data_IF_862613356543
#
_entry.id   IF_862613356543
#
_cell.length_a   1.000
_cell.length_b   1.000
_cell.length_c   1.000
_cell.angle_alpha   90.00
_cell.angle_beta   90.00
_cell.angle_gamma   90.00
#
_symmetry.space_group_name_H-M   'P 1'
#
loop_
_entity.id
_entity.type
_entity.pdbx_description
1 polymer ?
#
# COMPACT_ATOMS: atom_id res chain seq x y z
N UNK A 1 -43.12 -43.34 1.59
CA UNK A 1 -43.39 -42.29 2.33
C UNK A 1 -44.05 -41.50 1.12
N UNK A 2 -44.71 -40.19 1.28
CA UNK A 2 -45.87 -39.49 0.37
C UNK A 2 -44.84 -38.77 -0.72
N UNK A 3 -46.17 -39.21 -1.43
CA UNK A 3 -46.17 -38.41 -3.13
C UNK A 3 -47.63 -37.48 -3.54
N UNK A 4 -47.49 -36.07 -3.44
CA UNK A 4 -48.61 -35.51 -3.83
C UNK A 4 -47.82 -34.40 -4.51
N UNK A 5 -48.22 -33.94 -5.67
CA UNK A 5 -49.21 -33.46 -6.79
C UNK A 5 -49.42 -32.33 -6.39
N UNK A 6 -49.15 -31.43 -7.38
CA UNK A 6 -50.01 -30.06 -8.27
C UNK A 6 -50.91 -29.29 -7.34
N UNK A 7 -50.88 -27.95 -7.45
CA UNK A 7 -51.90 -26.99 -8.19
C UNK A 7 -52.15 -26.08 -6.78
N UNK A 8 -52.23 -24.99 -7.13
CA UNK A 8 -53.25 -23.54 -7.34
C UNK A 8 -52.18 -22.66 -7.32
N UNK A 9 -52.65 -22.04 -8.04
CA UNK A 9 -52.36 -20.39 -8.70
C UNK A 9 -53.54 -19.38 -7.64
N UNK A 10 -53.35 -18.28 -6.55
CA UNK A 10 -54.46 -17.03 -7.08
C UNK A 10 -53.28 -16.22 -8.01
N UNK A 11 -53.84 -15.45 -9.13
CA UNK A 11 -53.24 -14.28 -9.74
C UNK A 11 -54.54 -13.10 -8.91
N UNK A 12 -53.78 -11.98 -8.64
CA UNK A 12 -54.56 -10.47 -8.55
C UNK A 12 -53.70 -9.94 -7.67
N UNK A 13 -53.42 -8.87 -7.83
CA UNK A 13 -53.56 -7.32 -8.39
C UNK A 13 -52.03 -6.91 -9.29
N UNK A 14 -52.13 -6.48 -10.29
CA UNK A 14 -50.97 -5.27 -11.14
C UNK A 14 -51.27 -4.33 -10.63
N UNK A 15 -50.72 -3.32 -9.25
CA UNK A 15 -50.58 -1.87 -9.11
C UNK A 15 -49.79 -1.08 -9.53
N UNK A 16 -50.10 -0.05 -10.41
CA UNK A 16 -49.20 0.44 -11.53
C UNK A 16 -48.62 1.01 -10.51
N UNK A 17 -47.20 2.02 -10.46
CA UNK A 17 -46.34 3.05 -9.96
C UNK A 17 -44.95 2.85 -9.05
N UNK A 18 -44.16 2.87 -10.05
CA UNK A 18 -42.98 2.94 -9.46
C UNK A 18 -42.51 3.70 -8.74
N UNK A 19 -41.58 3.39 -7.64
CA UNK A 19 -40.65 3.80 -7.11
C UNK A 19 -38.91 3.47 -7.06
N UNK A 20 -38.33 3.19 -7.76
CA UNK A 20 -36.79 2.40 -7.85
C UNK A 20 -36.51 3.06 -6.35
N UNK A 21 -36.04 1.46 -5.10
CA UNK A 21 -35.49 1.63 -4.10
C UNK A 21 -33.87 1.76 -4.54
N UNK A 22 -33.40 3.25 -4.91
CA UNK A 22 -32.05 3.64 -5.13
C UNK A 22 -31.07 3.06 -3.56
N UNK A 23 -30.61 1.40 -3.89
CA UNK A 23 -29.83 1.34 -2.66
C UNK A 23 -28.85 1.77 -2.65
N UNK A 24 -28.61 3.06 -2.37
CA UNK A 24 -27.29 3.80 -2.19
C UNK A 24 -26.24 2.91 -1.57
N UNK A 25 -25.26 3.38 -2.59
CA UNK A 25 -24.18 2.58 -1.56
C UNK A 25 -24.07 3.43 -0.31
N UNK A 26 -23.85 2.91 1.02
CA UNK A 26 -23.52 3.23 2.43
C UNK A 26 -22.10 3.71 1.96
N UNK A 27 -21.50 4.81 1.89
CA UNK A 27 -20.35 5.28 1.93
C UNK A 27 -19.39 4.72 3.41
N UNK A 28 -18.66 4.16 3.08
CA UNK A 28 -17.79 3.55 4.13
C UNK A 28 -17.58 5.03 5.12
N UNK A 29 -17.95 4.68 6.01
CA UNK A 29 -17.58 5.68 7.11
C UNK A 29 -16.34 6.99 7.28
N UNK A 30 -15.93 7.41 6.94
CA UNK A 30 -15.30 8.38 7.25
C UNK A 30 -14.11 8.68 8.39
N UNK A 31 -15.10 7.71 9.61
CA UNK A 31 -13.90 7.91 10.53
C UNK A 31 -13.15 6.44 10.25
N UNK A 32 -13.91 5.51 9.89
CA UNK A 32 -12.81 4.20 9.69
C UNK A 32 -12.07 4.49 8.94
N UNK A 33 -11.77 4.90 7.56
CA UNK A 33 -10.89 5.44 6.83
C UNK A 33 -10.09 6.37 7.44
N UNK A 34 -10.54 6.93 8.49
CA UNK A 34 -9.53 8.11 9.26
C UNK A 34 -8.46 7.49 9.99
N UNK A 35 -9.09 6.96 10.74
CA UNK A 35 -8.56 5.91 11.87
C UNK A 35 -7.67 4.80 11.42
N UNK A 36 -8.30 3.73 10.38
CA UNK A 36 -6.85 3.31 9.45
C UNK A 36 -6.15 3.70 8.80
N UNK A 37 -5.72 5.18 7.87
CA UNK A 37 -4.87 6.13 7.56
C UNK A 37 -3.75 6.39 8.85
N UNK A 38 -4.35 6.58 9.68
CA UNK A 38 -3.38 6.66 10.92
C UNK A 38 -2.60 5.96 11.62
N UNK A 39 -3.71 4.34 11.60
CA UNK A 39 -2.73 3.53 12.04
C UNK A 39 -1.87 2.89 11.20
N UNK A 40 -2.02 3.33 9.27
CA UNK A 40 -0.75 3.27 8.96
C UNK A 40 0.31 3.76 8.46
N UNK A 41 0.04 4.94 9.20
CA UNK A 41 0.62 5.98 8.95
C UNK A 41 1.97 6.12 10.43
N UNK A 42 1.28 5.69 11.75
CA UNK A 42 2.09 5.39 12.75
C UNK A 42 2.87 4.16 12.62
N UNK A 43 2.69 3.03 11.65
CA UNK A 43 3.63 2.32 11.68
C UNK A 43 4.56 2.15 10.42
N UNK A 44 4.18 3.10 9.29
CA UNK A 44 5.18 3.34 7.93
C UNK A 44 6.63 4.28 8.85
N UNK A 45 5.74 5.39 9.82
CA UNK A 45 7.25 6.29 10.53
C UNK A 45 7.84 5.51 11.85
N UNK A 46 7.48 4.60 12.14
CA UNK A 46 8.12 3.97 13.39
C UNK A 46 8.79 2.47 13.10
N UNK A 47 8.51 2.23 12.13
CA UNK A 47 9.29 0.16 12.35
C UNK A 47 10.62 0.63 12.33
N UNK A 48 11.30 1.52 12.37
CA UNK A 48 12.85 1.71 12.27
C UNK A 48 13.20 3.16 13.08
N UNK A 49 13.67 2.97 14.03
CA UNK A 49 14.34 4.48 14.60
C UNK A 49 15.71 4.60 13.83
N UNK A 50 15.78 6.08 13.10
CA UNK A 50 16.66 6.43 12.68
C UNK A 50 17.27 7.99 13.17
N UNK A 51 18.41 7.87 13.35
CA UNK A 51 19.18 9.02 13.66
C UNK A 51 18.54 10.32 12.97
N UNK A 52 18.33 10.46 11.53
CA UNK A 52 17.58 11.38 10.97
C UNK A 52 17.17 10.70 10.01
N UNK A 53 15.70 10.30 9.71
CA UNK A 53 14.70 10.28 8.46
C UNK A 53 14.59 10.83 7.72
N UNK A 54 14.73 10.47 6.40
CA UNK A 54 14.99 11.69 5.03
C UNK A 54 13.57 11.09 4.36
N UNK A 55 13.25 9.93 4.03
CA UNK A 55 12.02 9.26 3.61
C UNK A 55 11.65 8.25 3.96
N UNK A 56 10.17 7.82 3.52
CA UNK A 56 9.97 6.46 3.95
C UNK A 56 8.74 6.18 2.99
N UNK A 57 8.62 5.25 2.71
CA UNK A 57 7.46 4.64 1.56
C UNK A 57 7.03 3.57 1.85
N UNK A 58 5.69 3.76 0.98
CA UNK A 58 5.01 2.12 1.99
C UNK A 58 4.13 1.93 0.50
N UNK A 59 3.97 0.50 0.28
CA UNK A 59 3.93 -0.27 -1.30
C UNK A 59 2.79 -1.25 -0.13
N UNK A 60 2.02 -2.14 -0.90
CA UNK A 60 1.17 -3.43 -0.93
C UNK A 60 2.27 -4.08 0.05
N UNK A 61 3.15 -4.55 -0.64
CA UNK A 61 3.89 -5.31 -0.09
C UNK A 61 5.25 -4.97 0.63
N UNK A 62 5.78 -3.95 0.59
CA UNK A 62 7.00 -3.43 1.90
C UNK A 62 6.57 -1.77 2.26
N UNK A 63 7.42 -1.95 3.60
CA UNK A 63 7.80 -0.96 4.16
C UNK A 63 9.31 -0.63 3.79
N UNK A 64 9.74 1.16 3.07
CA UNK A 64 10.74 1.30 2.69
C UNK A 64 11.12 2.40 3.58
N UNK A 65 12.47 2.32 4.20
CA UNK A 65 12.73 3.73 4.72
C UNK A 65 13.97 4.07 4.81
N UNK A 66 14.06 5.26 4.35
CA UNK A 66 15.98 6.02 4.30
C UNK A 66 16.13 7.03 5.02
N UNK A 67 17.38 6.79 5.53
CA UNK A 67 18.11 7.62 6.44
C UNK A 67 19.33 8.40 6.25
N UNK A 68 19.78 9.36 6.84
CA UNK A 68 20.83 9.87 6.69
C UNK A 68 21.60 9.54 8.06
N UNK A 69 22.84 8.48 8.05
CA UNK A 69 23.91 8.58 9.06
C UNK A 69 24.51 9.92 9.85
N UNK A 70 25.00 10.10 10.64
CA UNK A 70 25.20 10.80 11.26
C UNK A 70 26.74 11.48 10.26
N UNK A 71 27.66 10.18 9.67
CA UNK A 71 28.28 10.54 8.88
C UNK A 71 27.78 11.19 7.23
N UNK A 72 26.74 11.55 7.46
CA UNK A 72 26.37 12.18 5.82
C UNK A 72 25.53 10.97 5.00
N UNK A 73 26.45 10.01 5.08
CA UNK A 73 25.91 8.45 4.33
C UNK A 73 24.45 8.37 4.59
N UNK A 74 23.96 7.81 3.26
CA UNK A 74 22.79 7.06 3.27
C UNK A 74 22.72 5.86 3.29
N UNK A 75 21.60 5.35 4.27
CA UNK A 75 21.39 4.11 4.47
C UNK A 75 19.73 3.80 4.29
N UNK A 76 19.35 2.64 3.67
CA UNK A 76 17.84 2.10 3.46
C UNK A 76 18.25 0.67 4.25
N UNK A 77 16.38 0.76 4.77
CA UNK A 77 16.18 -0.51 5.21
C UNK A 77 14.23 -0.93 4.46
N UNK A 78 14.46 -1.93 4.06
CA UNK A 78 13.27 -2.59 3.97
C UNK A 78 12.68 -3.96 5.12
N UNK A 79 11.31 -3.61 4.92
CA UNK A 79 10.94 -4.71 5.22
C UNK A 79 9.23 -5.86 5.16
N UNK A 80 9.28 -6.29 4.56
CA UNK A 80 8.38 -7.14 3.86
C UNK A 80 7.24 -7.34 4.74
N UNK A 81 5.86 -6.48 4.17
CA UNK A 81 5.15 -7.47 4.92
C UNK A 81 4.23 -8.52 4.76
N UNK A 82 4.48 -9.53 3.88
CA UNK A 82 4.10 -10.80 3.86
C UNK A 82 4.43 -11.92 4.73
N UNK A 83 6.06 -11.62 5.33
CA UNK A 83 6.90 -12.09 6.46
C UNK A 83 7.36 -11.84 7.20
N UNK A 84 7.67 -10.56 7.20
CA UNK A 84 8.53 -9.68 7.93
C UNK A 84 9.92 -9.58 7.95
N UNK A 85 10.05 -10.09 6.91
CA UNK A 85 11.59 -10.61 6.59
C UNK A 85 12.26 -8.79 6.17
N UNK A 86 13.46 -8.26 7.02
CA UNK A 86 14.24 -7.29 6.83
C UNK A 86 15.29 -7.55 5.92
N UNK A 87 15.61 -6.29 5.49
CA UNK A 87 16.91 -6.11 5.15
C UNK A 87 17.22 -5.00 4.84
N UNK A 88 18.80 -4.49 4.49
CA UNK A 88 19.65 -3.17 4.82
C UNK A 88 19.96 -3.00 3.44
N UNK A 89 19.59 -2.03 2.88
CA UNK A 89 20.28 -1.29 1.57
C UNK A 89 21.60 -0.50 1.89
N UNK A 90 22.64 -0.64 1.56
CA UNK A 90 23.58 -0.02 1.95
C UNK A 90 24.63 0.92 0.51
N UNK A 91 23.97 0.79 -0.35
CA UNK A 91 24.12 1.50 -1.57
C UNK A 91 23.23 2.62 -2.06
N UNK A 92 22.85 3.35 -1.32
CA UNK A 92 21.27 4.06 -1.28
C UNK A 92 22.03 5.47 -1.73
N UNK A 93 21.19 6.21 -3.09
CA UNK A 93 21.92 7.19 -4.36
C UNK A 93 19.98 7.83 -4.62
N UNK A 94 20.23 9.05 -3.86
CA UNK A 94 19.58 10.29 -4.27
C UNK A 94 19.73 10.32 -6.14
N UNK A 95 18.65 10.27 -6.34
CA UNK A 95 18.51 10.44 -8.01
C UNK A 95 18.04 11.67 -8.07
N UNK A 96 17.12 12.33 -7.19
CA UNK A 96 16.81 13.21 -7.38
C UNK A 96 15.43 13.79 -6.23
N UNK A 97 15.07 14.88 -5.61
CA UNK A 97 14.51 15.01 -4.08
C UNK A 97 14.05 14.21 -3.33
N UNK A 98 13.34 13.26 -4.13
CA UNK A 98 12.37 12.43 -3.36
C UNK A 98 12.29 10.95 -4.09
N UNK A 99 13.48 10.64 -4.92
CA UNK A 99 13.75 9.76 -5.91
C UNK A 99 15.06 8.51 -5.70
N UNK A 100 15.03 7.81 -4.99
CA UNK A 100 16.40 7.04 -4.31
C UNK A 100 16.39 5.70 -5.63
N UNK A 101 17.67 5.33 -6.03
CA UNK A 101 18.37 4.31 -6.35
C UNK A 101 19.07 3.65 -5.48
N UNK A 102 18.46 2.02 -5.12
CA UNK A 102 19.55 1.27 -4.67
C UNK A 102 19.47 0.08 -4.96
N UNK A 103 21.30 -0.30 -4.58
CA UNK A 103 21.85 -1.55 -5.56
C UNK A 103 21.53 -2.37 -4.34
N UNK A 104 21.42 -3.61 -4.63
CA UNK A 104 21.69 -4.68 -4.02
C UNK A 104 21.92 -5.78 -4.59
N UNK A 105 23.00 -6.16 -5.40
CA UNK A 105 23.93 -7.38 -5.69
C UNK A 105 23.68 -7.32 -7.08
N UNK A 106 22.57 -8.22 -7.61
CA UNK A 106 22.35 -8.03 -9.30
C UNK A 106 20.68 -7.37 -9.09
N UNK A 107 20.53 -7.03 -8.17
CA UNK A 107 18.71 -6.32 -8.30
C UNK A 107 18.82 -4.87 -7.73
N UNK A 108 18.29 -4.39 -8.57
CA UNK A 108 18.44 -2.39 -8.24
C UNK A 108 16.76 -2.18 -8.09
N UNK A 109 16.81 -1.29 -6.92
CA UNK A 109 15.54 -1.13 -6.40
C UNK A 109 15.10 0.82 -6.83
N UNK A 110 14.42 0.83 -7.87
CA UNK A 110 14.15 2.52 -8.04
C UNK A 110 12.91 3.03 -7.08
N UNK A 111 12.98 3.64 -5.77
CA UNK A 111 11.86 4.15 -5.49
C UNK A 111 11.54 5.78 -5.32
N UNK A 112 10.45 6.23 -5.87
CA UNK A 112 9.70 7.80 -6.16
C UNK A 112 8.73 7.45 -5.06
N UNK A 113 7.93 8.89 -5.12
CA UNK A 113 6.67 9.17 -4.52
C UNK A 113 5.49 8.36 -5.12
N UNK A 114 5.56 7.59 -6.39
CA UNK A 114 4.71 7.13 -7.02
C UNK A 114 5.19 5.59 -7.27
N UNK A 115 5.81 5.04 -7.59
CA UNK A 115 6.10 3.99 -7.50
C UNK A 115 7.60 2.97 -6.67
N UNK A 116 7.64 1.71 -6.69
CA UNK A 116 8.66 0.75 -6.64
C UNK A 116 8.83 0.40 -7.46
N UNK A 117 10.09 0.65 -8.59
CA UNK A 117 10.47 -0.63 -9.82
C UNK A 117 11.57 -1.29 -8.93
N UNK A 118 11.47 -2.69 -9.46
CA UNK A 118 12.42 -3.66 -9.30
C UNK A 118 12.99 -4.43 -10.32
N UNK A 119 14.61 -3.83 -10.81
CA UNK A 119 15.03 -4.51 -11.59
C UNK A 119 16.07 -5.52 -10.89
N UNK A 120 16.05 -6.66 -12.13
CA UNK A 120 16.97 -7.99 -11.97
C UNK A 120 17.80 -7.73 -13.09
N UNK A 121 19.17 -8.19 -13.15
CA UNK A 121 20.09 -8.27 -14.57
C UNK A 121 19.95 -7.51 -15.61
N UNK A 122 19.43 -5.96 -15.26
CA UNK A 122 18.97 -4.81 -16.06
C UNK A 122 17.90 -5.19 -16.49
N UNK A 123 16.73 -5.85 -16.40
CA UNK A 123 15.12 -6.42 -16.51
C UNK A 123 14.37 -5.89 -15.73
N UNK A 124 13.51 -5.27 -15.96
CA UNK A 124 12.22 -4.94 -14.99
C UNK A 124 11.61 -5.88 -14.82
N UNK A 125 11.67 -6.31 -13.01
CA UNK A 125 10.84 -7.32 -12.87
C UNK A 125 9.37 -7.37 -12.03
N UNK A 126 8.89 -6.26 -11.47
CA UNK A 126 7.98 -5.83 -10.55
C UNK A 126 7.91 -4.56 -10.57
N UNK A 127 7.09 -3.41 -10.48
CA UNK A 127 6.57 -2.36 -10.09
C UNK A 127 5.10 -2.31 -9.33
N UNK A 128 5.91 -2.28 -7.90
CA UNK A 128 4.99 -1.62 -6.81
C UNK A 128 4.29 -0.40 -6.86
N UNK A 129 3.22 0.01 -6.94
CA UNK A 129 2.84 1.50 -6.37
C UNK A 129 2.90 1.78 -5.09
N UNK A 130 3.27 2.96 -4.60
CA UNK A 130 3.40 3.71 -3.56
C UNK A 130 2.24 3.97 -2.88
N UNK A 131 1.65 3.71 -2.18
CA UNK A 131 0.44 3.86 -1.08
C UNK A 131 0.59 5.37 -0.95
N UNK A 132 1.95 5.42 -0.03
CA UNK A 132 2.00 6.41 1.17
C UNK A 132 3.45 7.36 1.05
N UNK A 133 4.37 7.93 1.14
CA UNK A 133 4.89 8.46 0.94
C UNK A 133 5.37 9.77 2.15
N UNK A 134 6.33 9.81 3.12
CA UNK A 134 6.61 10.64 4.01
C UNK A 134 8.24 10.77 3.53
N UNK A 135 8.13 12.55 3.42
CA UNK A 135 9.52 13.30 3.38
C UNK A 135 10.16 13.72 4.71
N UNK A 136 11.27 13.44 5.16
CA UNK A 136 11.78 13.93 6.66
C UNK A 136 11.98 15.57 6.42
N UNK A 137 11.20 16.87 6.90
CA UNK A 137 11.22 17.94 6.74
C UNK A 137 12.96 18.01 7.05
N UNK A 138 13.59 18.63 6.15
CA UNK A 138 15.63 18.76 6.53
C UNK A 138 15.65 20.03 6.75
#
# INVERSE_FOLDING_TARGET
MYSFAKGLVPSVVLGLGGIGTIVSPALPNSEIVRQNAELTQEVAQDWRTCDREVAAFETENFYINICQQPSGDWVGWARSKVDNAEFQLDEVNSINEHGYCIEYGDTTYLVTPYELEIWQNNRLVRVDRVLQHYSGNS
#
